data_IF_281216888086
#
_entry.id   IF_281216888086
#
_cell.length_a   1.000
_cell.length_b   1.000
_cell.length_c   1.000
_cell.angle_alpha   90.00
_cell.angle_beta   90.00
_cell.angle_gamma   90.00
#
_symmetry.space_group_name_H-M   'P 1'
#
loop_
_entity.id
_entity.type
_entity.pdbx_description
1 polymer ?
#
# COMPACT_ATOMS: atom_id res chain seq x y z
N UNK A 1 6.74 -20.19 -0.35
CA UNK A 1 6.72 -18.87 -0.36
C UNK A 1 8.02 -18.45 0.11
N UNK A 2 9.22 -18.38 -0.87
CA UNK A 2 10.40 -17.68 -0.76
C UNK A 2 10.31 -15.90 0.24
N UNK A 3 10.64 -16.09 1.19
CA UNK A 3 10.88 -14.81 1.81
C UNK A 3 11.25 -13.54 1.01
N UNK A 4 12.08 -13.83 -0.16
CA UNK A 4 12.80 -12.94 -0.74
C UNK A 4 12.02 -12.46 -1.74
N UNK A 5 10.59 -13.28 -2.41
CA UNK A 5 9.16 -12.63 -2.55
C UNK A 5 8.94 -11.82 -1.86
N UNK A 6 8.40 -12.06 -0.69
CA UNK A 6 7.73 -11.11 0.46
C UNK A 6 8.31 -9.79 0.73
N UNK A 7 9.60 -9.89 0.77
CA UNK A 7 10.06 -8.49 0.69
C UNK A 7 9.68 -7.30 -0.39
N UNK A 8 10.10 -7.86 -1.78
CA UNK A 8 10.02 -7.09 -2.88
C UNK A 8 9.18 -7.28 -3.81
N UNK A 9 8.34 -6.36 -3.62
CA UNK A 9 6.62 -6.02 -4.31
C UNK A 9 6.89 -4.90 -4.87
N UNK A 10 7.32 -4.83 -6.29
CA UNK A 10 7.61 -3.57 -7.57
C UNK A 10 5.90 -3.06 -7.36
N UNK A 11 5.24 -3.77 -7.70
CA UNK A 11 3.54 -2.98 -7.82
C UNK A 11 3.58 -2.39 -6.53
N UNK A 12 3.49 -3.28 -5.13
CA UNK A 12 3.14 -2.43 -3.95
C UNK A 12 3.78 -1.12 -3.95
N UNK A 13 5.56 -1.53 -4.18
CA UNK A 13 5.91 -0.21 -4.23
C UNK A 13 5.33 0.89 -4.89
N UNK A 14 4.95 1.05 -5.70
CA UNK A 14 4.56 2.31 -6.83
C UNK A 14 3.15 2.32 -6.35
N UNK A 15 2.55 1.53 -6.18
CA UNK A 15 1.03 2.20 -5.61
C UNK A 15 0.86 2.62 -4.49
N UNK A 16 2.26 2.43 -3.47
CA UNK A 16 2.13 2.90 -2.28
C UNK A 16 2.99 4.42 -2.37
N UNK A 17 4.07 4.51 -3.13
CA UNK A 17 4.92 5.55 -3.03
C UNK A 17 3.57 6.49 -3.92
N UNK A 18 2.87 6.19 -4.94
CA UNK A 18 1.75 7.06 -5.51
C UNK A 18 0.71 7.26 -4.42
N UNK A 19 0.33 6.30 -4.43
CA UNK A 19 -0.92 6.83 -3.63
C UNK A 19 -1.07 7.44 -2.15
N UNK A 20 0.13 7.51 -1.71
CA UNK A 20 0.60 8.31 -0.71
C UNK A 20 0.45 9.81 -0.11
N UNK A 21 0.51 10.37 -1.72
CA UNK A 21 0.71 11.47 -2.18
C UNK A 21 -0.69 11.47 -2.61
N UNK A 22 -1.39 11.57 -3.62
CA UNK A 22 -2.51 11.00 -4.51
C UNK A 22 -3.48 11.69 -3.11
N UNK A 23 -3.68 10.66 -2.34
CA UNK A 23 -4.54 10.66 -0.89
C UNK A 23 -4.93 11.29 -0.12
N UNK A 24 -3.68 12.14 0.62
CA UNK A 24 -4.08 13.44 0.86
C UNK A 24 -4.25 14.62 0.07
N UNK A 25 -3.50 14.70 -1.60
CA UNK A 25 -3.94 15.41 -1.90
C UNK A 25 -5.88 15.81 -2.15
N UNK A 26 -6.26 14.78 -2.42
CA UNK A 26 -7.78 14.73 -2.33
C UNK A 26 -8.77 14.76 -1.24
N UNK A 27 -7.73 14.29 0.06
CA UNK A 27 -9.07 14.22 0.79
C UNK A 27 -8.17 15.21 2.09
N UNK A 28 -6.99 15.34 2.58
CA UNK A 28 -6.48 16.01 3.50
C UNK A 28 -6.77 17.19 3.38
N UNK A 29 -5.85 17.47 2.13
CA UNK A 29 -5.30 19.10 1.87
C UNK A 29 -6.66 19.77 1.97
N UNK A 30 -8.43 19.52 1.08
CA UNK A 30 -9.50 20.14 1.15
C UNK A 30 -9.91 20.48 2.55
N UNK A 31 -9.55 19.49 3.74
CA UNK A 31 -9.98 19.38 4.74
C UNK A 31 -9.20 20.24 5.93
N UNK A 32 -7.90 21.06 5.31
CA UNK A 32 -7.55 22.61 5.90
C UNK A 32 -5.62 22.10 6.21
N UNK A 33 -5.21 20.52 5.65
CA UNK A 33 -4.15 20.13 6.19
C UNK A 33 -3.29 21.14 4.97
N UNK A 34 -2.24 21.70 5.22
CA UNK A 34 -0.88 22.77 4.36
C UNK A 34 -0.35 21.97 3.44
N UNK A 35 0.03 21.97 2.13
CA UNK A 35 0.61 21.13 1.34
C UNK A 35 2.16 21.23 1.49
N UNK A 36 2.81 22.17 2.45
CA UNK A 36 4.07 21.91 3.14
C UNK A 36 4.02 20.74 3.85
N UNK A 37 3.18 20.64 4.91
CA UNK A 37 2.81 19.03 5.52
C UNK A 37 2.99 17.84 4.99
N UNK A 38 1.85 17.90 3.74
CA UNK A 38 2.05 16.55 2.77
C UNK A 38 3.00 15.92 2.15
N UNK A 39 4.07 16.98 1.64
CA UNK A 39 5.29 16.87 1.22
C UNK A 39 6.38 16.40 2.80
N UNK A 40 6.35 17.12 3.44
CA UNK A 40 7.37 16.61 4.21
C UNK A 40 7.20 14.96 4.92
N UNK A 41 5.94 15.17 5.20
CA UNK A 41 5.80 13.70 5.69
C UNK A 41 5.36 12.19 4.74
N UNK A 42 5.49 12.92 3.12
CA UNK A 42 5.18 11.93 2.07
C UNK A 42 5.78 10.98 1.97
N UNK A 43 7.91 11.24 2.28
CA UNK A 43 9.04 10.03 2.48
C UNK A 43 8.03 8.76 3.82
N UNK A 44 7.98 9.31 4.84
CA UNK A 44 7.72 8.20 5.80
C UNK A 44 6.15 7.57 5.68
N UNK A 45 5.60 8.56 4.97
CA UNK A 45 4.27 7.61 4.98
C UNK A 45 4.47 6.80 3.64
N UNK A 46 4.64 7.00 2.88
CA UNK A 46 4.88 5.90 1.51
C UNK A 46 5.37 4.82 1.79
N UNK A 47 6.48 4.94 2.84
CA UNK A 47 7.47 3.74 3.44
C UNK A 47 6.27 2.88 4.12
N UNK A 48 6.04 3.44 5.73
CA UNK A 48 5.15 3.14 5.84
C UNK A 48 3.60 2.49 5.52
N UNK A 49 2.92 3.04 4.42
CA UNK A 49 2.52 2.26 3.36
C UNK A 49 2.53 0.86 2.82
N UNK A 50 4.07 0.81 2.19
CA UNK A 50 4.39 -0.31 1.45
C UNK A 50 4.38 -1.40 2.49
N UNK A 51 5.11 -0.98 4.05
CA UNK A 51 5.29 -2.46 4.83
C UNK A 51 3.58 -2.84 5.41
N UNK A 52 2.82 -1.65 5.55
CA UNK A 52 1.62 -2.27 5.55
C UNK A 52 0.93 -3.46 4.26
N UNK A 53 0.74 -2.40 3.24
CA UNK A 53 0.62 -3.40 2.13
C UNK A 53 1.15 -4.74 1.83
N UNK A 54 2.28 -4.85 1.82
CA UNK A 54 3.39 -5.86 2.06
C UNK A 54 3.51 -7.05 3.64
N UNK A 55 3.37 -6.63 4.53
CA UNK A 55 3.28 -7.53 5.18
C UNK A 55 1.78 -7.80 5.50
N UNK A 56 0.84 -7.15 5.91
CA UNK A 56 -0.59 -7.35 6.28
C UNK A 56 -1.80 -7.32 5.08
N UNK A 57 -1.78 -6.47 4.46
CA UNK A 57 -2.94 -6.70 3.27
C UNK A 57 -2.82 -7.54 1.50
N UNK A 58 -1.87 -7.59 1.83
CA UNK A 58 -1.69 -8.45 0.77
C UNK A 58 -2.04 -10.41 1.43
N UNK A 59 -1.58 -10.58 2.48
CA UNK A 59 -1.97 -11.78 2.96
C UNK A 59 -3.48 -11.92 3.32
N UNK A 60 -4.08 -10.59 3.79
CA UNK A 60 -5.41 -10.73 3.58
C UNK A 60 -6.05 -10.56 2.61
N UNK A 61 -6.07 -9.86 1.35
CA UNK A 61 -6.26 -9.97 0.16
C UNK A 61 -6.47 -11.09 -0.16
N UNK A 62 -5.31 -11.87 -0.25
CA UNK A 62 -5.27 -13.44 -0.67
C UNK A 62 -6.21 -14.46 -0.20
N UNK A 63 -6.56 -14.03 1.05
CA UNK A 63 -6.91 -15.29 2.10
C UNK A 63 -8.47 -14.56 1.60
N UNK A 64 -8.59 -13.67 1.56
CA UNK A 64 -10.26 -13.49 0.65
C UNK A 64 -10.76 -13.46 -0.34
N UNK A 65 -9.65 -13.42 -1.29
CA UNK A 65 -9.83 -14.06 -2.48
C UNK A 65 -9.89 -15.54 -2.67
N UNK A 66 -9.21 -16.62 -2.39
CA UNK A 66 -9.26 -17.87 -1.77
C UNK A 66 -10.64 -17.95 -1.33
N UNK A 67 -11.09 -17.44 -0.39
CA UNK A 67 -12.50 -17.52 0.49
C UNK A 67 -13.76 -17.34 -0.74
N UNK A 68 -13.96 -16.28 -1.53
CA UNK A 68 -14.88 -15.52 -1.89
C UNK A 68 -15.12 -15.96 -3.57
N UNK A 69 -13.97 -16.50 -3.90
CA UNK A 69 -13.70 -16.39 -5.36
C UNK A 69 -13.30 -17.88 -5.82
N UNK A 70 -12.90 -18.46 -4.53
CA UNK A 70 -12.38 -19.97 -4.65
C UNK A 70 -10.97 -20.13 -5.56
N UNK A 71 -10.04 -19.17 -5.65
CA UNK A 71 -8.71 -18.53 -6.02
C UNK A 71 -8.00 -19.70 -5.74
N UNK A 72 -7.21 -20.71 -6.42
CA UNK A 72 -6.24 -21.06 -5.60
C UNK A 72 -4.77 -20.71 -6.62
N UNK A 73 -4.07 -20.27 -5.34
CA UNK A 73 -2.85 -19.54 -5.83
C UNK A 73 -2.03 -20.85 -5.90
N UNK A 74 -1.79 -21.28 -7.75
CA UNK A 74 -0.78 -22.42 -7.35
C UNK A 74 -0.89 -23.47 -8.36
N UNK A 75 -1.97 -23.51 -9.61
CA UNK A 75 -2.22 -23.94 -10.70
C UNK A 75 -1.53 -23.06 -11.48
#
# INVERSE_FOLDING_TARGET
MDLKSIFWNPIAFFISLIMSLIMPLIFAIPNGMPIEVCLLWWPVRWVVAYFIVTLFVNKISFRLAQKVFGFKPGF
#
